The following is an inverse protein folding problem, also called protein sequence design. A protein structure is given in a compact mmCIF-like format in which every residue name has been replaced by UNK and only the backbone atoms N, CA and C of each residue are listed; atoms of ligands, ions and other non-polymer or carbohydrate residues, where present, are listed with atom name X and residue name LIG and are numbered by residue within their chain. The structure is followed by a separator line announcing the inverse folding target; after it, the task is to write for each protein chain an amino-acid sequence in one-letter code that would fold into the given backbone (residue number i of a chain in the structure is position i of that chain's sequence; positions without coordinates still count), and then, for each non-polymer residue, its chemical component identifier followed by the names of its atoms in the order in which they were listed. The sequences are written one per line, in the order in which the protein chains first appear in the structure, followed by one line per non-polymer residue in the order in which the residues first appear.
data_IF_531493764285
#
_entry.id   IF_531493764285
#
_cell.length_a   1.000
_cell.length_b   1.000
_cell.length_c   1.000
_cell.angle_alpha   90.00
_cell.angle_beta   90.00
_cell.angle_gamma   90.00
#
_symmetry.space_group_name_H-M   'P 1'
#
loop_
_entity.id
_entity.type
_entity.pdbx_description
1 polymer ?
#
# COMPACT_ATOMS: atom_id res chain seq x y z
N UNK A 1 4.70 -18.33 13.15
CA UNK A 1 4.27 -16.44 13.08
C UNK A 1 4.22 -15.89 14.14
N UNK A 2 2.34 -16.27 14.19
CA UNK A 2 1.36 -15.82 15.14
C UNK A 2 2.45 -15.27 16.77
N UNK A 3 2.72 -16.24 16.99
CA UNK A 3 3.48 -16.25 18.59
C UNK A 3 4.51 -15.15 18.50
N UNK A 4 5.31 -15.13 17.28
CA UNK A 4 5.92 -14.24 17.22
C UNK A 4 5.78 -12.59 17.29
N UNK A 5 4.87 -12.37 17.18
CA UNK A 5 3.69 -10.65 16.93
C UNK A 5 3.41 -10.89 18.31
N UNK A 6 3.09 -11.91 19.49
CA UNK A 6 1.88 -11.97 20.47
C UNK A 6 0.83 -11.51 20.14
N UNK A 7 0.28 -12.30 19.18
CA UNK A 7 -1.37 -12.39 18.94
C UNK A 7 -1.80 -13.78 18.29
N UNK A 8 -2.39 -14.19 18.79
CA UNK A 8 -3.40 -15.32 18.70
C UNK A 8 -3.42 -15.48 16.77
N UNK A 9 -3.64 -16.67 16.72
CA UNK A 9 -3.74 -17.21 14.94
C UNK A 9 -5.16 -16.70 14.74
N UNK A 10 -6.14 -16.59 15.33
CA UNK A 10 -7.53 -16.88 15.20
C UNK A 10 -7.86 -15.54 14.55
N UNK A 11 -7.42 -14.89 15.81
CA UNK A 11 -7.60 -13.10 15.70
C UNK A 11 -6.63 -12.50 14.11
N UNK A 12 -5.46 -13.16 14.21
CA UNK A 12 -5.55 -12.98 12.65
C UNK A 12 -6.02 -12.81 11.54
N UNK A 13 -6.26 -14.40 11.49
CA UNK A 13 -7.60 -14.68 10.43
C UNK A 13 -8.77 -13.76 10.52
N UNK A 14 -9.57 -13.89 11.57
CA UNK A 14 -10.83 -13.35 11.57
C UNK A 14 -10.75 -11.67 11.23
N UNK A 15 -9.88 -11.16 11.61
CA UNK A 15 -8.97 -9.74 10.97
C UNK A 15 -8.81 -9.93 9.59
N UNK A 16 -8.26 -10.31 8.91
CA UNK A 16 -8.14 -10.62 7.35
C UNK A 16 -9.11 -10.97 6.69
N UNK A 17 -10.29 -11.93 7.22
CA UNK A 17 -11.71 -11.85 6.55
C UNK A 17 -12.24 -10.85 6.80
N UNK A 18 -12.67 -10.15 8.04
CA UNK A 18 -13.41 -8.94 8.25
C UNK A 18 -13.02 -8.64 7.17
N UNK A 19 -11.42 -8.02 7.04
CA UNK A 19 -11.01 -6.51 5.92
C UNK A 19 -11.36 -7.16 4.98
N UNK A 20 -11.46 -8.55 4.14
CA UNK A 20 -11.46 -8.77 2.86
C UNK A 20 -13.24 -8.74 3.02
N UNK A 21 -13.79 -8.52 3.48
CA UNK A 21 -15.20 -9.14 3.39
C UNK A 21 -16.08 -7.45 3.27
N UNK A 22 -14.75 -6.11 4.46
CA UNK A 22 -15.63 -5.33 4.06
C UNK A 22 -15.92 -4.34 3.20
N UNK A 23 -16.99 -3.98 3.27
CA UNK A 23 -17.65 -2.78 1.76
C UNK A 23 -16.56 -1.89 1.82
N UNK A 24 -15.76 -1.44 2.51
CA UNK A 24 -14.85 -0.20 2.59
C UNK A 24 -13.62 -0.59 3.63
N UNK A 25 -12.61 -0.46 3.46
CA UNK A 25 -11.18 -0.42 4.30
C UNK A 25 -10.03 -0.33 2.96
N UNK A 26 -9.33 -0.16 4.10
CA UNK A 26 -7.53 0.37 3.20
C UNK A 26 -6.25 0.28 4.68
N UNK A 27 -5.30 -0.57 4.31
CA UNK A 27 -4.08 -0.36 5.18
C UNK A 27 -3.68 0.48 4.88
N UNK A 28 -2.75 1.18 6.01
CA UNK A 28 -1.97 2.44 6.31
C UNK A 28 -1.27 2.25 7.04
N UNK A 29 0.50 2.53 6.18
CA UNK A 29 1.43 2.07 7.80
C UNK A 29 1.89 3.53 7.85
N UNK A 30 2.59 3.67 8.43
CA UNK A 30 3.63 4.44 9.01
C UNK A 30 5.02 4.45 10.11
N UNK A 31 5.73 5.30 10.25
CA UNK A 31 6.62 5.22 11.16
C UNK A 31 6.96 3.94 12.42
N UNK A 32 5.99 3.10 12.20
CA UNK A 32 6.19 1.79 13.26
C UNK A 32 6.54 0.52 12.37
N UNK A 33 6.07 0.42 10.95
CA UNK A 33 6.42 -0.55 10.15
C UNK A 33 7.58 -0.13 9.09
N UNK A 34 7.30 1.25 9.01
CA UNK A 34 8.34 1.89 7.55
C UNK A 34 9.69 2.31 8.18
N UNK A 35 10.21 2.48 9.72
CA UNK A 35 11.33 2.73 10.66
C UNK A 35 11.81 1.11 10.75
N UNK A 36 11.96 0.21 10.70
CA UNK A 36 12.49 -1.14 10.63
C UNK A 36 13.55 -1.84 9.46
N UNK A 37 14.50 -2.64 10.13
CA UNK A 37 15.30 -2.82 9.10
C UNK A 37 14.54 -3.49 7.36
N UNK A 38 13.44 -4.19 7.72
CA UNK A 38 12.83 -4.50 6.82
C UNK A 38 11.43 -3.67 6.24
N UNK A 39 11.35 -2.54 6.36
CA UNK A 39 10.37 -1.73 6.41
C UNK A 39 9.89 -1.79 5.18
N UNK A 40 10.45 -1.52 4.35
CA UNK A 40 9.97 -1.73 2.65
C UNK A 40 9.23 -2.99 2.44
N UNK A 41 9.34 -4.13 2.93
CA UNK A 41 8.74 -5.45 2.40
C UNK A 41 7.49 -5.09 2.93
N UNK A 42 7.46 -4.82 4.47
CA UNK A 42 6.22 -4.54 5.47
C UNK A 42 5.47 -3.33 4.55
N UNK A 43 5.98 -2.44 4.02
CA UNK A 43 5.47 -1.24 3.49
C UNK A 43 4.38 -1.72 1.82
N UNK A 44 5.05 -2.23 1.20
CA UNK A 44 4.76 -3.34 0.01
C UNK A 44 3.82 -4.05 0.57
N UNK A 45 3.62 -4.97 1.65
CA UNK A 45 2.57 -5.78 1.71
C UNK A 45 1.55 -5.01 1.87
N UNK A 46 1.37 -3.75 2.38
CA UNK A 46 0.30 -3.02 2.74
C UNK A 46 -0.45 -2.29 1.87
N UNK A 47 0.51 -2.25 0.59
CA UNK A 47 0.09 -1.73 -1.02
C UNK A 47 -0.64 -3.15 -1.02
N UNK A 48 -0.25 -4.45 -1.11
CA UNK A 48 -0.63 -5.74 -1.84
C UNK A 48 -2.20 -5.80 -1.19
N UNK A 49 -1.86 -5.39 0.18
CA UNK A 49 -3.38 -5.83 0.83
C UNK A 49 -4.71 -4.88 0.24
N UNK A 50 -4.16 -3.73 -0.33
CA UNK A 50 -5.40 -2.63 -0.63
C UNK A 50 -5.39 -3.29 -1.85
N UNK A 51 -4.46 -3.52 -3.17
CA UNK A 51 -4.76 -4.18 -4.07
C UNK A 51 -5.39 -5.24 -4.17
N UNK A 52 -5.21 -6.42 -3.67
CA UNK A 52 -5.94 -7.42 -4.10
C UNK A 52 -7.32 -7.53 -3.48
N UNK A 53 -7.75 -6.35 -2.62
CA UNK A 53 -9.22 -6.22 -2.13
C UNK A 53 -9.81 -5.81 -3.17
N UNK A 54 -8.54 -5.51 -4.45
CA UNK A 54 -9.85 -4.03 -4.92
C UNK A 54 -9.71 -2.98 -5.03
N UNK A 55 -9.84 -2.80 -3.63
CA UNK A 55 -9.88 -0.85 -2.99
C UNK A 55 -8.66 -0.02 -3.12
N UNK A 56 -8.36 -0.62 -4.37
CA UNK A 56 -6.94 0.94 -4.88
C UNK A 56 -7.80 1.68 -5.83
N UNK A 57 -7.62 2.84 -5.04
CA UNK A 57 -8.28 3.99 -6.23
C UNK A 57 -9.69 3.88 -6.67
N UNK A 58 -10.51 3.66 -5.22
CA UNK A 58 -11.91 3.43 -5.30
C UNK A 58 -12.61 4.09 -4.09
N UNK A 59 -13.89 4.70 -3.75
CA UNK A 59 -14.61 5.32 -2.97
C UNK A 59 -14.21 4.35 -1.54
N UNK A 60 -13.81 4.80 -0.56
CA UNK A 60 -13.80 3.55 0.47
C UNK A 60 -12.76 3.27 0.58
N UNK A 61 -11.48 3.45 -0.11
CA UNK A 61 -10.30 2.20 -0.30
C UNK A 61 -9.26 3.58 -0.49
N UNK A 62 -8.05 2.96 -0.89
CA UNK A 62 -6.82 4.18 -1.05
C UNK A 62 -6.78 4.71 -2.06
N UNK A 63 -6.72 6.09 -1.82
CA UNK A 63 -6.67 6.97 -3.11
C UNK A 63 -5.18 6.76 -3.49
N UNK A 64 -4.81 6.96 -4.75
CA UNK A 64 -3.67 7.10 -5.41
C UNK A 64 -3.73 8.54 -5.75
N UNK A 65 -2.65 9.36 -4.76
CA UNK A 65 -2.57 10.56 -5.11
C UNK A 65 -2.04 11.14 -6.59
N UNK A 66 -2.77 11.63 -7.55
CA UNK A 66 -2.37 12.52 -8.70
C UNK A 66 -1.02 13.51 -7.96
N UNK A 67 0.61 13.02 -7.62
CA UNK A 67 1.27 13.91 -7.23
C UNK A 67 1.29 15.51 -7.34
N UNK A 68 1.68 16.20 -6.36
CA UNK A 68 1.39 17.89 -6.80
C UNK A 68 1.80 18.16 -8.21
N UNK A 69 3.08 17.72 -8.65
CA UNK A 69 3.27 18.19 -10.34
C UNK A 69 2.82 16.60 -11.01
N UNK A 70 2.47 16.99 -12.55
CA UNK A 70 1.95 16.25 -13.45
C UNK A 70 3.66 15.94 -14.24
N UNK A 71 4.01 14.59 -13.35
CA UNK A 71 5.21 14.20 -13.77
C UNK A 71 5.15 13.69 -15.60
N UNK A 72 4.16 13.19 -16.24
CA UNK A 72 3.60 12.68 -17.65
C UNK A 72 3.71 14.20 -18.38
N UNK A 73 3.41 15.30 -17.75
CA UNK A 73 3.19 16.65 -18.33
C UNK A 73 4.55 16.88 -18.64
N UNK A 74 5.59 16.81 -17.55
CA UNK A 74 6.86 16.92 -16.87
C UNK A 74 7.46 16.42 -18.51
N UNK A 75 7.61 15.28 -18.26
CA UNK A 75 8.36 14.39 -19.75
C UNK A 75 8.37 14.61 -20.59
N UNK A 76 6.84 15.11 -21.10
CA UNK A 76 6.57 15.70 -22.19
C UNK A 76 7.32 16.42 -22.49
N UNK A 77 8.04 17.64 -21.40
CA UNK A 77 8.75 18.82 -21.51
C UNK A 77 10.00 18.35 -21.55
N UNK A 78 10.31 17.99 -21.48
CA UNK A 78 12.31 16.97 -21.27
C UNK A 78 12.66 16.77 -22.91
N UNK A 79 13.44 17.78 -23.14
CA UNK A 79 13.75 17.50 -25.15
C UNK A 79 14.57 16.17 -24.95
N UNK A 80 14.50 14.82 -25.48
CA UNK A 80 15.33 13.51 -25.27
C UNK A 80 16.63 14.30 -26.15
N UNK A 81 17.79 14.36 -25.62
CA UNK A 81 19.27 14.52 -25.63
C UNK A 81 19.60 13.50 -26.52
N UNK A 82 20.06 13.67 -28.02
CA UNK A 82 20.69 12.42 -28.76
C UNK A 82 21.80 11.84 -28.06
N UNK A 83 21.45 10.46 -27.78
CA UNK A 83 22.64 9.43 -27.31
C UNK A 83 23.72 9.43 -28.13
N UNK A 84 24.98 10.20 -27.88
CA UNK A 84 26.21 9.95 -28.35
C UNK A 84 26.97 8.67 -28.84
#
# INVERSE_FOLDING_TARGET
LAARCDVDRAQIEEVARDFAAARGAMVVTRTGVSMHLTGTIAEWLGHVLNVITGRMDRPGGRRFEPGYVDAIRMSGMVKASPHR
#
